data_IF_813149971774
#
_entry.id   IF_813149971774
#
_cell.length_a   1.000
_cell.length_b   1.000
_cell.length_c   1.000
_cell.angle_alpha   90.00
_cell.angle_beta   90.00
_cell.angle_gamma   90.00
#
_symmetry.space_group_name_H-M   'P 1'
#
loop_
_entity.id
_entity.type
_entity.pdbx_description
1 polymer ?
#
# COMPACT_ATOMS: atom_id res chain seq x y z
N UNK A 1 11.54 -4.17 -48.89
CA UNK A 1 11.18 -4.31 -47.93
C UNK A 1 9.57 -3.49 -48.18
N UNK A 2 8.42 -4.20 -48.09
CA UNK A 2 7.16 -3.17 -48.25
C UNK A 2 6.64 -3.16 -46.66
N UNK A 3 7.33 -1.74 -45.50
CA UNK A 3 7.10 -1.40 -44.62
C UNK A 3 5.53 -1.53 -44.52
N UNK A 4 5.47 -3.07 -43.34
CA UNK A 4 4.21 -3.40 -43.39
C UNK A 4 2.65 -1.96 -42.17
N UNK A 5 2.61 -1.54 -42.60
CA UNK A 5 2.05 0.11 -42.24
C UNK A 5 1.37 -0.39 -41.21
N UNK A 6 0.62 -1.54 -41.59
CA UNK A 6 -0.74 -1.96 -40.53
C UNK A 6 0.28 -2.35 -38.82
N UNK A 7 1.63 -3.39 -39.13
CA UNK A 7 2.26 -3.63 -37.90
C UNK A 7 2.75 -2.18 -37.30
N UNK A 8 2.65 -1.50 -37.75
CA UNK A 8 3.57 -0.21 -37.21
C UNK A 8 2.53 0.68 -36.60
N UNK A 9 1.01 0.84 -37.12
CA UNK A 9 0.16 1.48 -36.74
C UNK A 9 -0.03 0.58 -35.36
N UNK A 10 -0.29 -0.48 -35.79
CA UNK A 10 -0.99 -1.56 -34.50
C UNK A 10 0.27 -1.55 -33.11
N UNK A 11 1.40 -1.36 -33.48
CA UNK A 11 2.66 -0.98 -32.48
C UNK A 11 2.51 -0.02 -31.78
N UNK A 12 2.21 1.32 -32.12
CA UNK A 12 2.31 2.66 -31.92
C UNK A 12 0.62 2.55 -31.03
N UNK A 13 0.03 1.93 -31.49
CA UNK A 13 -1.39 1.91 -30.63
C UNK A 13 -1.13 1.01 -29.26
N UNK A 14 -0.46 0.56 -29.42
CA UNK A 14 -0.21 -0.75 -27.92
C UNK A 14 0.73 0.51 -27.19
N UNK A 15 1.64 0.62 -27.98
CA UNK A 15 2.78 1.92 -26.98
C UNK A 15 2.08 3.16 -26.83
N UNK A 16 0.86 3.40 -27.32
CA UNK A 16 0.53 5.02 -26.86
C UNK A 16 -0.66 4.32 -25.65
N UNK A 17 -1.24 2.88 -25.48
CA UNK A 17 -2.34 2.34 -24.28
C UNK A 17 -1.51 2.01 -23.15
N UNK A 18 -0.21 1.34 -23.42
CA UNK A 18 0.40 0.77 -21.98
C UNK A 18 0.96 2.21 -21.06
N UNK A 19 1.58 3.27 -22.11
CA UNK A 19 1.89 4.64 -22.11
C UNK A 19 0.90 4.98 -20.81
N UNK A 20 -0.12 5.14 -21.24
CA UNK A 20 -1.22 5.99 -20.91
C UNK A 20 -1.83 5.00 -19.28
N UNK A 21 -1.89 3.52 -19.53
CA UNK A 21 -2.19 2.66 -18.12
C UNK A 21 -1.13 2.98 -17.12
N UNK A 22 0.18 2.79 -17.90
CA UNK A 22 1.57 3.11 -16.88
C UNK A 22 1.36 4.51 -15.91
N UNK A 23 0.90 5.67 -17.20
CA UNK A 23 0.65 6.66 -16.37
C UNK A 23 -0.63 6.85 -15.10
N UNK A 24 -1.34 6.44 -15.26
CA UNK A 24 -2.82 6.65 -14.62
C UNK A 24 -2.30 5.85 -13.40
N UNK A 25 -1.66 4.47 -13.67
CA UNK A 25 -1.28 3.55 -12.55
C UNK A 25 -0.05 4.36 -11.41
N UNK A 26 0.86 5.36 -11.85
CA UNK A 26 1.89 5.64 -11.40
C UNK A 26 1.36 6.96 -10.31
N UNK A 27 0.69 7.28 -11.13
CA UNK A 27 -0.31 8.82 -10.56
C UNK A 27 -1.71 9.07 -9.85
N UNK A 28 -2.06 7.84 -10.28
CA UNK A 28 -3.31 7.23 -9.58
C UNK A 28 -4.56 8.51 -9.79
N UNK A 29 -5.70 7.98 -9.04
CA UNK A 29 -6.63 9.23 -9.02
C UNK A 29 -6.67 10.11 -7.79
N UNK A 30 -6.12 11.56 -8.52
CA UNK A 30 -5.38 12.85 -7.25
C UNK A 30 -5.81 13.65 -8.42
N UNK A 31 -6.21 14.61 -6.88
CA UNK A 31 -6.63 15.93 -7.45
C UNK A 31 -5.95 17.32 -5.75
N UNK A 32 -5.51 18.19 -6.63
CA UNK A 32 -5.06 19.27 -5.39
C UNK A 32 -5.91 19.56 -4.20
N UNK A 33 -5.35 19.38 -3.01
CA UNK A 33 -5.81 19.04 -2.03
C UNK A 33 -5.96 21.31 -1.57
N UNK A 34 -6.82 21.70 -0.33
CA UNK A 34 -7.09 22.93 -0.29
C UNK A 34 -5.83 23.23 0.55
N UNK A 35 -5.09 22.56 0.97
CA UNK A 35 -4.07 22.66 2.45
C UNK A 35 -2.40 22.41 1.26
N UNK A 36 -2.42 22.24 0.28
CA UNK A 36 -1.24 21.88 -0.80
C UNK A 36 -0.54 20.42 -0.97
N UNK A 37 -1.74 19.85 0.12
CA UNK A 37 -1.41 18.51 -0.50
C UNK A 37 -2.07 17.90 -1.59
N UNK A 38 -1.41 16.54 -1.99
CA UNK A 38 -2.45 15.51 -3.09
C UNK A 38 -3.38 14.77 -2.35
N UNK A 39 -4.47 15.18 -2.89
CA UNK A 39 -5.79 14.26 -2.22
C UNK A 39 -5.78 13.43 -3.38
N UNK A 40 -6.12 12.14 -2.53
CA UNK A 40 -6.60 10.97 -3.46
C UNK A 40 -8.04 11.16 -3.84
N UNK A 41 -8.60 10.81 -4.57
CA UNK A 41 -10.21 10.85 -4.88
C UNK A 41 -10.32 9.31 -4.96
N UNK A 42 -11.67 8.93 -3.66
CA UNK A 42 -12.04 7.86 -3.53
C UNK A 42 -13.53 7.94 -3.34
N UNK A 43 -14.52 6.70 -3.69
CA UNK A 43 -15.86 6.70 -3.07
C UNK A 43 -15.69 6.52 -1.93
N UNK A 44 -16.99 6.66 -1.32
CA UNK A 44 -17.27 6.92 -0.20
C UNK A 44 -16.64 5.85 1.06
N UNK A 45 -16.82 4.55 0.29
CA UNK A 45 -17.05 3.06 0.68
C UNK A 45 -15.06 2.62 0.52
N UNK A 46 -14.51 3.46 -0.53
CA UNK A 46 -12.66 2.86 -0.74
C UNK A 46 -12.17 3.76 0.24
N UNK A 47 -13.13 5.06 0.61
CA UNK A 47 -12.21 5.96 2.10
C UNK A 47 -12.37 5.45 3.04
N UNK A 48 -13.57 4.79 3.67
CA UNK A 48 -14.03 4.15 4.46
C UNK A 48 -13.04 3.01 4.61
N UNK A 49 -12.76 2.13 3.79
CA UNK A 49 -11.41 1.07 3.27
C UNK A 49 -10.57 1.01 3.82
N UNK A 50 -9.65 2.27 3.67
CA UNK A 50 -8.36 2.85 4.07
C UNK A 50 -8.42 3.49 5.06
N UNK A 51 -9.06 4.14 5.60
CA UNK A 51 -9.25 4.52 7.02
C UNK A 51 -9.26 3.33 8.20
N UNK A 52 -10.34 2.57 7.87
CA UNK A 52 -9.96 1.22 8.98
C UNK A 52 -9.04 0.27 8.85
N UNK A 53 -8.29 0.78 7.66
CA UNK A 53 -6.69 0.03 7.48
C UNK A 53 -5.73 1.12 8.35
N UNK A 54 -5.81 2.13 8.17
CA UNK A 54 -5.17 3.26 9.10
C UNK A 54 -5.30 3.13 10.21
N UNK A 55 -6.60 3.26 10.85
CA UNK A 55 -7.03 2.85 12.33
C UNK A 55 -6.42 1.47 12.78
N UNK A 56 -6.24 0.54 11.94
CA UNK A 56 -5.77 -0.63 12.10
C UNK A 56 -4.38 -1.02 12.85
N UNK A 57 -3.51 -0.22 11.59
CA UNK A 57 -2.10 0.13 11.86
C UNK A 57 -2.01 1.10 12.87
N UNK A 58 -2.67 1.73 13.36
CA UNK A 58 -2.30 2.61 14.50
C UNK A 58 -2.81 1.69 15.94
N UNK A 59 -3.82 1.19 15.79
CA UNK A 59 -4.40 0.05 16.98
C UNK A 59 -3.07 -1.04 17.27
N UNK A 60 -2.06 -1.39 15.47
CA UNK A 60 -1.31 -2.56 16.15
C UNK A 60 -0.13 -1.61 16.86
N UNK A 61 0.26 -0.48 16.16
CA UNK A 61 1.69 0.20 17.03
C UNK A 61 0.78 0.48 18.34
N UNK A 62 -0.01 0.48 18.93
CA UNK A 62 -0.43 1.05 20.02
C UNK A 62 -0.38 -0.29 21.09
N UNK A 63 -0.73 -1.54 20.33
CA UNK A 63 -0.70 -2.66 21.23
C UNK A 63 1.13 -3.11 21.22
N UNK A 64 1.99 -3.03 19.90
CA UNK A 64 3.71 -2.98 19.85
C UNK A 64 4.28 -2.25 21.19
N UNK A 65 3.60 -0.61 21.42
CA UNK A 65 4.18 0.06 22.34
C UNK A 65 4.11 -0.41 23.86
N UNK A 66 2.58 -0.75 24.05
CA UNK A 66 2.07 -1.63 25.19
C UNK A 66 2.92 -2.88 25.50
N UNK A 67 3.15 -3.81 24.80
CA UNK A 67 3.64 -5.07 24.94
C UNK A 67 5.14 -4.49 24.93
N UNK A 68 6.27 -3.84 24.31
CA UNK A 68 7.23 -3.36 24.72
C UNK A 68 7.56 -2.65 26.56
N UNK A 69 6.49 -2.05 26.40
CA UNK A 69 6.49 -0.99 27.97
C UNK A 69 6.31 -2.18 29.06
N UNK A 70 5.93 -3.32 28.90
CA UNK A 70 5.36 -4.80 29.92
C UNK A 70 6.76 -5.55 29.49
N UNK A 71 7.55 -5.84 28.52
CA UNK A 71 8.52 -6.85 28.41
C UNK A 71 7.54 -7.96 27.55
N UNK A 72 6.47 -7.52 27.72
CA UNK A 72 6.03 -8.71 26.84
C UNK A 72 6.27 -8.76 25.29
N UNK A 73 7.14 -9.62 24.73
CA UNK A 73 6.98 -10.13 23.21
C UNK A 73 6.23 -10.80 22.84
N UNK A 74 5.51 -11.48 23.23
CA UNK A 74 4.22 -12.08 22.57
C UNK A 74 3.18 -11.13 22.60
N UNK A 75 3.00 -10.05 23.23
CA UNK A 75 1.90 -9.05 22.50
C UNK A 75 2.28 -8.26 21.86
N UNK A 76 3.97 -8.02 21.59
CA UNK A 76 3.90 -7.51 20.25
C UNK A 76 4.09 -8.15 19.06
N UNK A 77 4.37 -9.08 19.49
CA UNK A 77 4.42 -10.05 18.14
C UNK A 77 3.03 -10.52 17.43
N UNK A 78 1.87 -10.85 18.38
CA UNK A 78 0.42 -10.34 18.04
C UNK A 78 0.05 -8.84 17.69
N UNK A 79 0.28 -8.13 18.01
CA UNK A 79 0.14 -6.82 17.34
C UNK A 79 0.47 -6.50 16.44
N UNK A 80 2.12 -6.96 15.85
CA UNK A 80 2.64 -6.80 15.14
C UNK A 80 2.17 -7.05 13.65
N UNK A 81 2.06 -8.77 13.72
CA UNK A 81 1.21 -9.45 13.02
C UNK A 81 0.29 -9.53 12.07
N UNK A 82 -0.70 -8.84 13.20
CA UNK A 82 -2.17 -7.96 12.35
C UNK A 82 -2.33 -7.52 11.51
N UNK A 83 -1.26 -6.40 11.32
CA UNK A 83 -0.71 -5.43 10.47
C UNK A 83 -0.35 -5.73 9.90
N UNK A 84 0.54 -7.19 9.13
CA UNK A 84 1.40 -7.38 8.39
C UNK A 84 0.93 -7.71 6.85
N UNK A 85 1.83 -7.85 6.26
CA UNK A 85 1.12 -8.58 4.56
C UNK A 85 0.22 -9.01 4.56
N UNK A 86 -0.59 -10.34 5.59
CA UNK A 86 -1.16 -10.54 5.29
C UNK A 86 -2.84 -10.04 5.57
N UNK A 87 -2.62 -8.74 6.28
CA UNK A 87 -3.86 -7.49 6.38
C UNK A 87 -3.98 -6.90 4.80
N UNK A 88 -2.72 -6.95 4.05
CA UNK A 88 -3.00 -6.21 2.98
C UNK A 88 -3.27 -6.65 1.44
N UNK A 89 -3.99 -8.13 1.65
CA UNK A 89 -3.27 -9.26 0.51
C UNK A 89 -4.98 -8.98 -0.11
N UNK A 90 -6.11 -8.51 0.49
CA UNK A 90 -7.55 -8.59 -0.01
C UNK A 90 -7.94 -7.45 -0.67
N UNK A 91 -6.98 -6.48 -1.05
CA UNK A 91 -7.02 -5.06 -1.31
C UNK A 91 -7.58 -5.54 -3.06
N UNK A 92 -8.76 -4.85 -3.00
CA UNK A 92 -9.12 -4.66 -4.49
C UNK A 92 -8.60 -3.80 -5.48
N UNK A 93 -7.93 -4.40 -6.48
CA UNK A 93 -7.15 -4.54 -7.38
C UNK A 93 -7.74 -3.05 -8.44
N UNK A 94 -9.05 -2.63 -8.21
CA UNK A 94 -9.47 -1.36 -9.00
C UNK A 94 -9.34 -0.40 -8.03
N UNK A 95 -9.39 -0.34 -6.59
CA UNK A 95 -8.58 0.46 -5.48
C UNK A 95 -7.49 0.64 -5.53
N UNK A 96 -6.20 -0.68 -5.97
CA UNK A 96 -5.23 -0.45 -5.76
C UNK A 96 -4.84 0.44 -7.34
N UNK A 97 -5.68 0.46 -8.50
CA UNK A 97 -5.39 1.87 -9.61
C UNK A 97 -5.87 3.08 -9.26
N UNK A 98 -6.35 3.18 -8.49
CA UNK A 98 -6.53 4.74 -8.08
C UNK A 98 -5.77 5.27 -7.09
N UNK A 99 -4.63 4.43 -6.31
CA UNK A 99 -4.12 5.06 -5.59
C UNK A 99 -2.90 5.66 -6.12
N UNK A 100 -1.90 6.62 -5.78
CA UNK A 100 -0.47 6.81 -6.20
C UNK A 100 0.70 5.88 -5.70
N UNK A 101 1.62 5.76 -6.63
CA UNK A 101 2.74 4.85 -6.42
C UNK A 101 3.26 5.16 -5.49
N UNK A 102 3.57 6.33 -4.81
CA UNK A 102 4.07 6.49 -3.49
C UNK A 102 3.30 5.90 -2.54
N UNK A 103 1.66 6.42 -2.02
CA UNK A 103 1.03 5.67 -1.36
C UNK A 103 1.10 4.05 -1.06
N UNK A 104 0.88 3.44 -2.19
CA UNK A 104 1.11 2.04 -2.19
C UNK A 104 2.61 1.53 -1.64
N UNK A 105 4.00 2.03 -2.48
CA UNK A 105 4.81 1.54 -1.75
C UNK A 105 5.18 2.22 0.09
N UNK A 106 4.88 3.57 0.62
CA UNK A 106 4.67 3.23 1.74
C UNK A 106 3.73 2.16 2.35
N UNK A 107 2.70 1.80 1.97
CA UNK A 107 1.78 0.88 2.65
C UNK A 107 2.29 -0.48 2.73
N UNK A 108 2.84 -0.40 1.51
CA UNK A 108 3.22 -1.79 1.67
C UNK A 108 4.66 -2.36 2.30
N UNK A 109 5.79 -1.10 2.42
CA UNK A 109 6.70 -1.06 3.50
C UNK A 109 6.23 -1.03 5.05
N UNK A 110 5.49 -0.63 5.32
CA UNK A 110 4.66 -0.76 7.17
C UNK A 110 4.33 -2.05 7.26
N UNK A 111 3.54 -2.85 6.02
CA UNK A 111 3.06 -4.13 6.45
C UNK A 111 4.52 -5.11 6.62
N UNK A 112 5.29 -4.93 5.84
CA UNK A 112 6.78 -5.55 5.96
C UNK A 112 7.09 -5.29 7.25
N UNK A 113 7.43 -4.20 7.63
CA UNK A 113 8.09 -3.73 8.45
C UNK A 113 7.73 -4.42 10.01
N UNK A 114 6.12 -4.45 9.74
CA UNK A 114 5.32 -5.02 10.90
C UNK A 114 5.62 -6.35 11.19
N UNK A 115 5.95 -7.03 10.12
CA UNK A 115 6.23 -8.92 9.54
C UNK A 115 7.82 -8.88 10.54
N UNK A 116 8.46 -7.72 9.77
CA UNK A 116 9.80 -7.63 10.83
C UNK A 116 9.59 -7.71 12.18
N UNK A 117 8.84 -6.83 12.53
CA UNK A 117 8.75 -6.48 14.02
C UNK A 117 8.31 -7.96 14.92
N UNK A 118 7.15 -8.50 14.05
CA UNK A 118 6.87 -9.71 14.64
C UNK A 118 7.83 -11.19 15.05
N UNK A 119 8.43 -11.10 13.74
CA UNK A 119 9.85 -12.16 13.61
C UNK A 119 10.78 -11.69 14.76
N UNK A 120 11.18 -10.55 14.86
CA UNK A 120 11.75 -10.10 15.59
C UNK A 120 11.73 -10.61 17.32
N UNK A 121 10.10 -10.04 17.41
CA UNK A 121 9.36 -10.87 18.80
C UNK A 121 9.20 -12.19 18.91
N UNK A 122 9.12 -12.59 18.32
CA UNK A 122 9.11 -14.10 17.95
C UNK A 122 10.55 -15.05 18.62
N UNK A 123 11.49 -14.33 18.13
CA UNK A 123 12.76 -14.90 18.29
C UNK A 123 13.41 -14.70 19.48
N UNK A 124 12.96 -13.52 20.35
CA UNK A 124 13.44 -12.78 20.98
C UNK A 124 14.24 -12.01 21.11
N UNK A 125 14.45 -11.16 19.95
CA UNK A 125 14.94 -9.81 19.83
C UNK A 125 14.63 -8.44 20.55
N UNK A 126 15.34 -7.76 20.78
CA UNK A 126 14.67 -6.32 20.38
C UNK A 126 14.77 -5.97 19.43
N UNK A 127 13.82 -5.25 19.20
CA UNK A 127 13.10 -4.64 17.72
C UNK A 127 14.47 -3.47 17.80
N UNK A 128 14.79 -3.63 15.91
CA UNK A 128 16.07 -2.96 15.64
C UNK A 128 15.35 -1.46 16.21
#
# INVERSE_FOLDING_TARGET
>A
MKSNKLAQIALLLWVVTVAIFAWFFIRGNTTAGTDGRTAVVLQASERDLILSEMRGLLASTQGILEGANQGDLQRIAKAASSAGMAAAADVNPALMAKLPMEFKQLGLSVHRDMDEIAKAAEGGKPAP
#
